data_IF_831397312775
#
_entry.id   IF_831397312775
#
_cell.length_a   1.000
_cell.length_b   1.000
_cell.length_c   1.000
_cell.angle_alpha   90.00
_cell.angle_beta   90.00
_cell.angle_gamma   90.00
#
_symmetry.space_group_name_H-M   'P 1'
#
loop_
_entity.id
_entity.type
_entity.pdbx_description
1 polymer ?
#
# COMPACT_ATOMS: atom_id res chain seq x y z
N UNK A 1 -6.77 7.92 -26.05
CA UNK A 1 -8.08 6.78 -25.60
C UNK A 1 -8.71 7.68 -24.86
N UNK A 2 -10.00 7.37 -24.94
CA UNK A 2 -10.74 8.44 -24.52
C UNK A 2 -11.17 7.92 -23.08
N UNK A 3 -11.47 8.57 -21.61
CA UNK A 3 -11.74 8.46 -20.51
C UNK A 3 -12.93 7.23 -20.85
N UNK A 4 -13.55 7.51 -20.87
CA UNK A 4 -14.67 6.50 -20.96
C UNK A 4 -14.78 5.23 -21.89
N UNK A 5 -13.60 4.88 -22.75
CA UNK A 5 -12.94 3.31 -23.35
C UNK A 5 -12.38 2.87 -22.07
N UNK A 6 -12.36 3.36 -21.11
CA UNK A 6 -11.08 2.88 -19.50
C UNK A 6 -12.17 2.57 -18.53
N UNK A 7 -13.46 2.91 -18.64
CA UNK A 7 -14.53 2.68 -17.93
C UNK A 7 -15.25 1.58 -17.89
N UNK A 8 -15.37 1.04 -19.72
CA UNK A 8 -16.24 0.22 -20.06
C UNK A 8 -15.27 -1.09 -20.25
N UNK A 9 -13.83 -0.69 -20.08
CA UNK A 9 -13.11 -2.15 -19.90
C UNK A 9 -12.56 -2.42 -18.35
N UNK A 10 -13.02 -1.46 -17.40
CA UNK A 10 -12.98 -1.42 -15.94
C UNK A 10 -13.86 -2.23 -15.06
N UNK A 11 -14.82 -3.11 -15.42
CA UNK A 11 -15.81 -3.89 -15.35
C UNK A 11 -15.13 -5.00 -13.88
N UNK A 12 -14.30 -5.83 -13.92
CA UNK A 12 -14.08 -6.47 -12.70
C UNK A 12 -12.66 -6.32 -12.32
N UNK A 13 -11.78 -5.20 -12.24
CA UNK A 13 -10.47 -5.37 -11.66
C UNK A 13 -10.25 -4.00 -10.34
N UNK A 14 -9.41 -4.44 -9.51
CA UNK A 14 -9.24 -2.92 -8.56
C UNK A 14 -7.40 -2.95 -8.56
N UNK A 15 -7.02 -1.91 -8.49
CA UNK A 15 -5.52 -1.42 -8.39
C UNK A 15 -4.83 -1.66 -6.75
N UNK A 16 -4.67 -2.64 -6.99
CA UNK A 16 -3.81 -2.82 -5.86
C UNK A 16 -1.97 -1.62 -5.41
N UNK A 17 -2.29 -0.69 -4.29
CA UNK A 17 -1.48 0.12 -4.14
C UNK A 17 -1.00 0.07 -2.97
N UNK A 18 0.51 0.68 -2.95
CA UNK A 18 1.91 0.47 -1.70
C UNK A 18 1.13 2.32 -1.36
N UNK A 19 0.10 2.85 -0.58
CA UNK A 19 0.11 4.18 0.43
C UNK A 19 1.00 4.34 1.41
N UNK A 20 1.71 5.42 1.90
CA UNK A 20 2.53 6.09 2.48
C UNK A 20 2.04 6.94 3.21
N UNK A 21 2.37 6.99 4.36
CA UNK A 21 1.70 7.82 5.72
C UNK A 21 2.83 8.59 6.68
N UNK A 22 2.69 10.01 6.84
CA UNK A 22 3.74 10.62 7.90
C UNK A 22 3.79 9.88 9.15
N UNK A 23 4.93 10.35 9.84
CA UNK A 23 5.21 9.44 11.21
C UNK A 23 5.67 10.91 11.67
N UNK A 24 5.33 11.03 12.98
CA UNK A 24 5.85 12.11 13.91
C UNK A 24 6.89 13.16 13.46
N UNK A 25 7.96 12.37 13.01
CA UNK A 25 9.00 12.90 12.71
C UNK A 25 9.56 13.02 11.43
N UNK A 26 8.52 12.22 10.57
CA UNK A 26 9.16 12.01 9.22
C UNK A 26 7.72 12.83 7.76
N UNK A 27 8.16 13.20 7.04
CA UNK A 27 7.44 13.61 6.05
C UNK A 27 7.85 13.52 4.45
N UNK A 28 7.56 14.34 3.59
CA UNK A 28 7.97 14.55 1.92
C UNK A 28 9.23 14.84 2.11
N UNK A 29 10.10 13.64 1.62
CA UNK A 29 11.77 13.66 1.46
C UNK A 29 12.24 12.28 2.29
N UNK A 30 11.16 12.11 3.07
CA UNK A 30 11.98 11.32 4.12
C UNK A 30 11.33 9.62 3.62
N UNK A 31 10.11 9.00 2.76
CA UNK A 31 9.89 8.25 2.03
C UNK A 31 10.72 7.16 3.00
N UNK A 32 11.45 7.11 3.11
CA UNK A 32 12.47 5.41 3.69
C UNK A 32 12.15 5.34 5.10
N UNK A 33 11.35 6.45 5.80
CA UNK A 33 11.19 6.47 7.35
C UNK A 33 9.89 6.58 7.20
N UNK A 34 8.64 6.30 6.26
CA UNK A 34 7.33 6.39 6.35
C UNK A 34 6.23 5.30 7.07
N UNK A 35 5.49 5.11 7.15
CA UNK A 35 4.92 3.60 7.12
C UNK A 35 4.10 3.71 6.25
N UNK A 36 3.86 2.80 5.73
CA UNK A 36 3.04 1.72 4.53
C UNK A 36 2.44 0.97 4.58
N UNK A 37 1.29 0.75 4.05
CA UNK A 37 0.19 0.02 4.03
C UNK A 37 -0.05 -0.80 2.77
N UNK A 38 -0.61 -1.39 2.45
CA UNK A 38 -1.83 -2.44 0.98
C UNK A 38 -2.97 -1.72 1.11
N UNK A 39 -3.29 -1.00 -0.12
CA UNK A 39 -4.69 -0.18 -0.37
C UNK A 39 -5.38 -0.95 -1.60
N UNK A 40 -6.54 -1.90 -1.24
CA UNK A 40 -6.86 -2.14 -2.68
C UNK A 40 -8.07 -1.19 -3.06
N UNK A 41 -7.70 -0.63 -4.16
CA UNK A 41 -8.29 0.74 -4.60
C UNK A 41 -10.22 -0.05 -4.83
N UNK A 42 -11.35 0.32 -4.07
CA UNK A 42 -12.74 -0.21 -4.94
C UNK A 42 -13.02 0.69 -5.27
N UNK A 43 -13.04 2.40 -5.20
CA UNK A 43 -13.32 3.40 -5.77
C UNK A 43 -12.07 4.29 -6.07
N UNK A 44 -11.79 4.05 -7.06
CA UNK A 44 -10.61 5.16 -7.20
C UNK A 44 -11.00 6.57 -7.85
N UNK A 45 -12.04 7.18 -8.03
CA UNK A 45 -12.71 8.15 -8.26
C UNK A 45 -13.22 9.07 -6.65
N UNK A 46 -13.48 8.35 -5.61
CA UNK A 46 -13.11 8.71 -4.21
C UNK A 46 -11.66 8.49 -3.41
N UNK A 47 -11.19 7.71 -4.25
CA UNK A 47 -9.80 7.12 -3.38
C UNK A 47 -10.03 6.50 -2.00
N UNK A 48 -10.84 5.26 -2.27
CA UNK A 48 -11.34 5.08 -1.18
C UNK A 48 -10.96 2.94 -1.65
N UNK A 49 -10.59 2.57 -0.85
CA UNK A 49 -10.36 1.21 -1.07
C UNK A 49 -10.35 -0.01 0.37
N UNK A 50 -10.10 -0.63 0.43
CA UNK A 50 -9.94 -1.87 1.69
C UNK A 50 -8.39 -1.98 1.92
N UNK A 51 -7.97 -1.39 3.52
CA UNK A 51 -6.65 -1.28 3.91
C UNK A 51 -6.05 -2.60 4.69
N UNK A 52 -4.95 -3.00 4.48
CA UNK A 52 -4.03 -3.96 5.67
C UNK A 52 -3.03 -3.03 5.88
N UNK A 53 -2.37 -3.27 7.34
CA UNK A 53 -1.30 -2.57 7.50
C UNK A 53 -0.42 -3.74 8.49
N UNK A 54 0.27 -3.47 8.53
CA UNK A 54 1.32 -4.23 10.02
C UNK A 54 1.63 -2.56 11.07
N UNK A 55 1.01 -2.86 12.33
CA UNK A 55 1.04 -2.10 13.00
C UNK A 55 2.10 -2.74 14.46
N UNK A 56 2.28 -1.68 15.06
CA UNK A 56 3.45 -2.15 16.37
C UNK A 56 2.17 -1.83 17.48
N UNK A 57 2.10 -2.97 18.42
CA UNK A 57 1.30 -2.97 20.07
C UNK A 57 2.52 -2.65 20.97
N UNK A 58 2.88 -1.21 21.24
CA UNK A 58 3.55 -1.75 22.49
C UNK A 58 2.82 -2.21 24.06
N UNK A 59 3.33 -3.91 24.16
CA UNK A 59 2.55 -4.51 25.66
C UNK A 59 3.44 -3.74 26.71
N UNK A 60 2.46 -3.62 27.80
CA UNK A 60 3.71 -3.52 28.70
C UNK A 60 4.38 -3.99 29.52
N UNK A 61 4.41 -5.55 28.79
CA UNK A 61 4.91 -6.62 29.26
C UNK A 61 6.34 -6.78 28.64
N UNK A 62 7.13 -7.45 29.64
CA UNK A 62 8.37 -7.77 29.13
C UNK A 62 8.73 -7.87 28.13
N UNK A 63 7.98 -8.19 27.04
CA UNK A 63 8.32 -9.15 25.46
C UNK A 63 8.41 -8.32 24.85
N UNK A 64 8.90 -7.12 24.35
CA UNK A 64 8.86 -6.32 23.79
C UNK A 64 7.52 -5.42 22.93
N UNK A 65 8.15 -5.56 21.55
CA UNK A 65 7.19 -4.59 20.30
C UNK A 65 6.56 -6.12 19.70
N UNK A 66 4.98 -5.92 19.75
CA UNK A 66 4.28 -7.23 19.30
C UNK A 66 3.73 -6.47 17.73
N UNK A 67 3.73 -7.33 16.68
CA UNK A 67 3.05 -6.72 15.19
C UNK A 67 1.99 -7.27 15.37
N UNK A 68 0.82 -6.72 15.08
CA UNK A 68 -0.72 -6.94 14.31
C UNK A 68 -0.57 -6.55 13.01
N UNK A 69 -1.88 -7.38 12.57
CA UNK A 69 -2.66 -6.49 11.20
C UNK A 69 -3.46 -6.38 12.11
N UNK A 70 -3.29 -4.75 11.48
CA UNK A 70 -5.11 -4.40 11.21
C UNK A 70 -5.36 -3.71 9.69
N UNK A 71 -6.71 -3.79 9.66
CA UNK A 71 -7.63 -3.88 8.44
C UNK A 71 -8.37 -2.57 8.43
N UNK A 72 -9.23 -2.21 7.83
CA UNK A 72 -10.15 -1.55 6.94
C UNK A 72 -10.81 -1.68 5.75
N UNK A 73 -12.19 -2.31 5.87
CA UNK A 73 -13.13 -2.88 4.58
C UNK A 73 -13.08 -1.14 4.18
N UNK A 74 -13.13 -0.15 4.46
CA UNK A 74 -13.22 1.18 3.36
C UNK A 74 -12.76 2.10 4.60
N UNK A 75 -11.58 2.42 3.56
CA UNK A 75 -10.81 3.34 3.74
C UNK A 75 -11.00 4.90 3.27
N UNK A 76 -10.36 6.14 2.85
CA UNK A 76 -10.62 7.05 1.94
C UNK A 76 -9.31 7.61 2.49
N UNK A 77 -8.67 7.89 1.24
CA UNK A 77 -7.00 8.06 1.31
C UNK A 77 -6.99 9.80 1.30
N UNK A 78 -7.81 10.50 0.96
CA UNK A 78 -8.00 12.07 1.40
C UNK A 78 -8.50 12.55 2.19
N UNK A 79 -9.43 11.55 3.40
CA UNK A 79 -9.71 12.02 4.59
C UNK A 79 -8.26 11.45 5.71
N UNK A 80 -7.18 11.22 5.46
CA UNK A 80 -6.39 11.29 6.10
C UNK A 80 -5.30 11.96 5.99
N UNK A 81 -4.87 13.05 6.47
CA UNK A 81 -4.19 13.82 6.60
C UNK A 81 -2.58 13.72 7.05
N UNK A 82 -2.50 12.14 7.01
CA UNK A 82 -1.26 11.96 7.22
C UNK A 82 -0.79 11.42 5.77
N UNK A 83 -1.57 10.89 4.98
CA UNK A 83 -1.61 10.16 3.88
C UNK A 83 -1.00 11.06 3.01
N UNK A 84 0.43 10.92 2.23
CA UNK A 84 1.17 11.34 1.17
C UNK A 84 1.32 9.83 -0.40
N UNK A 85 -0.26 10.26 -0.67
CA UNK A 85 -0.16 9.20 -1.70
C UNK A 85 0.36 7.57 -1.93
N UNK A 86 0.81 7.13 -2.89
CA UNK A 86 0.70 5.73 -2.85
C UNK A 86 1.23 5.40 -4.77
N UNK A 87 1.70 4.31 -4.82
CA UNK A 87 1.68 3.72 -6.03
C UNK A 87 1.26 2.31 -6.33
N UNK A 88 0.33 2.53 -7.44
CA UNK A 88 0.14 1.72 -7.97
C UNK A 88 1.17 0.26 -8.60
N UNK A 89 0.88 -1.15 -7.83
CA UNK A 89 2.32 -1.67 -8.27
C UNK A 89 1.41 -3.14 -9.20
N UNK A 90 -0.05 -2.90 -9.60
CA UNK A 90 -0.59 -4.50 -9.01
C UNK A 90 -2.45 -4.41 -9.64
N UNK A 91 -2.75 -4.97 -10.44
CA UNK A 91 -4.24 -5.66 -10.30
C UNK A 91 -4.81 -6.97 -10.01
N UNK A 92 -6.23 -6.66 -9.08
CA UNK A 92 -6.77 -8.21 -8.62
C UNK A 92 -8.01 -7.96 -9.40
N UNK A 93 -8.39 -8.93 -10.18
CA UNK A 93 -10.18 -9.22 -10.23
C UNK A 93 -10.81 -8.92 -9.21
N UNK A 94 -12.06 -8.46 -9.24
CA UNK A 94 -13.47 -8.69 -8.27
C UNK A 94 -13.54 -9.93 -7.87
N UNK A 95 -13.10 -10.93 -8.74
CA UNK A 95 -13.49 -12.48 -8.42
C UNK A 95 -12.95 -12.91 -7.56
N UNK A 96 -11.43 -12.60 -7.63
CA UNK A 96 -10.25 -12.89 -7.11
C UNK A 96 -9.73 -12.43 -5.53
N UNK A 97 -10.69 -11.05 -5.31
CA UNK A 97 -10.29 -9.95 -4.13
C UNK A 97 -10.74 -10.81 -2.82
N UNK A 98 -11.36 -11.60 -2.84
CA UNK A 98 -12.02 -12.22 -1.54
C UNK A 98 -9.92 -13.65 -1.47
N UNK A 99 -9.77 -14.22 -2.31
CA UNK A 99 -8.76 -15.18 -2.63
C UNK A 99 -7.37 -14.31 -2.31
N UNK A 100 -7.21 -12.84 -2.38
CA UNK A 100 -6.55 -11.70 -2.10
C UNK A 100 -6.68 -11.36 -0.90
N UNK A 101 -7.89 -10.97 -0.33
CA UNK A 101 -8.03 -10.72 1.50
C UNK A 101 -7.52 -11.84 2.03
N UNK A 102 -7.66 -13.03 1.68
CA UNK A 102 -6.92 -14.26 2.29
C UNK A 102 -5.49 -14.27 2.68
N UNK A 103 -5.11 -14.14 1.29
CA UNK A 103 -3.53 -14.29 1.46
C UNK A 103 -3.10 -13.42 2.24
N UNK A 104 -3.56 -12.13 2.54
CA UNK A 104 -2.94 -10.91 3.03
C UNK A 104 -3.54 -11.25 4.52
N UNK A 105 -4.29 -11.63 5.13
CA UNK A 105 -5.06 -12.01 6.33
C UNK A 105 -3.87 -12.87 6.70
N UNK A 106 -3.46 -13.90 6.12
CA UNK A 106 -3.06 -15.23 6.45
C UNK A 106 -1.08 -15.13 7.05
N UNK A 107 -1.17 -13.79 6.22
CA UNK A 107 0.23 -13.19 6.18
C UNK A 107 0.84 -12.95 7.55
N UNK A 108 0.40 -13.09 8.59
CA UNK A 108 0.55 -12.36 9.86
C UNK A 108 1.86 -11.73 10.44
N UNK A 109 1.88 -10.64 10.11
CA UNK A 109 2.95 -9.83 10.74
C UNK A 109 3.83 -10.63 11.52
N UNK A 110 5.18 -10.70 11.53
CA UNK A 110 6.32 -11.49 12.47
C UNK A 110 7.72 -11.00 12.27
N UNK A 111 8.10 -10.16 12.93
CA UNK A 111 9.50 -9.99 13.16
C UNK A 111 10.31 -10.87 13.12
N UNK A 112 11.50 -10.20 11.67
CA UNK A 112 12.37 -11.41 11.53
C UNK A 112 13.63 -11.37 11.84
N UNK A 113 14.35 -10.12 11.87
CA UNK A 113 14.73 -9.14 12.81
C UNK A 113 14.70 -7.96 13.30
N UNK A 114 15.72 -7.09 14.27
CA UNK A 114 15.15 -6.49 14.82
C UNK A 114 14.99 -4.68 13.92
N UNK A 115 15.17 -4.64 12.76
CA UNK A 115 14.85 -3.75 11.47
C UNK A 115 13.89 -3.94 11.16
N UNK A 116 13.51 -5.65 11.44
CA UNK A 116 11.70 -5.34 10.79
C UNK A 116 11.02 -4.66 11.37
N UNK A 117 9.88 -4.31 10.34
CA UNK A 117 8.95 -3.15 10.47
C UNK A 117 7.72 -3.58 9.42
N UNK A 118 6.95 -2.59 9.12
CA UNK A 118 5.50 -2.53 8.97
C UNK A 118 5.91 -2.38 6.93
N UNK A 119 7.39 -2.01 6.62
CA UNK A 119 7.59 -1.89 5.52
C UNK A 119 8.19 -2.87 4.90
N UNK A 120 8.77 -4.16 5.84
CA UNK A 120 9.30 -5.58 5.10
C UNK A 120 7.83 -5.87 5.42
N UNK A 121 6.72 -6.18 5.90
CA UNK A 121 5.56 -7.08 5.80
C UNK A 121 4.72 -6.68 4.18
N UNK A 122 5.20 -5.20 3.75
CA UNK A 122 4.31 -4.85 2.50
C UNK A 122 5.45 -5.52 1.61
N UNK A 123 6.45 -5.41 1.64
CA UNK A 123 7.35 -6.44 0.76
C UNK A 123 6.87 -8.10 0.87
N UNK A 124 6.86 -8.59 1.93
CA UNK A 124 6.29 -10.04 2.37
C UNK A 124 5.25 -10.12 1.48
N UNK A 125 3.75 -9.17 1.12
CA UNK A 125 2.82 -9.24 0.83
C UNK A 125 2.96 -8.69 -0.78
N UNK A 126 3.98 -8.32 -1.14
CA UNK A 126 3.97 -8.11 -2.72
C UNK A 126 4.68 -9.59 -3.21
N UNK A 127 5.37 -10.18 -2.36
CA UNK A 127 6.19 -11.64 -2.89
C UNK A 127 4.99 -12.72 -3.44
N UNK A 128 4.17 -12.66 -1.84
CA UNK A 128 2.60 -13.48 -2.50
C UNK A 128 1.98 -12.91 -3.45
N UNK A 129 1.78 -11.17 -3.94
CA UNK A 129 0.91 -10.76 -4.61
C UNK A 129 1.68 -11.35 -6.01
N UNK A 130 3.09 -11.18 -6.50
CA UNK A 130 3.85 -11.83 -7.35
C UNK A 130 3.42 -13.13 -7.67
N UNK A 131 3.75 -14.43 -6.64
CA UNK A 131 3.42 -15.76 -6.86
C UNK A 131 2.10 -15.93 -7.12
N UNK A 132 0.91 -14.98 -7.15
CA UNK A 132 -0.24 -15.46 -7.46
C UNK A 132 -0.37 -14.46 -9.16
N UNK A 133 0.02 -14.12 -9.50
CA UNK A 133 0.24 -13.06 -10.48
C UNK A 133 -0.31 -11.63 -10.82
N UNK A 134 -0.79 -11.15 -9.11
CA UNK A 134 -1.25 -9.93 -9.74
C UNK A 134 -0.46 -8.62 -9.30
N UNK A 135 0.55 -8.49 -9.25
CA UNK A 135 1.67 -7.79 -9.25
C UNK A 135 2.98 -8.64 -10.13
N UNK A 136 3.00 -7.89 -11.42
CA UNK A 136 4.24 -8.25 -12.28
C UNK A 136 5.55 -7.40 -12.50
N UNK A 137 4.89 -5.95 -11.78
CA UNK A 137 6.40 -5.13 -11.55
C UNK A 137 7.60 -5.79 -10.91
N UNK A 138 8.80 -5.28 -10.86
CA UNK A 138 10.09 -5.81 -10.81
C UNK A 138 10.58 -5.10 -9.18
N UNK A 139 9.38 -5.37 -8.67
CA UNK A 139 9.74 -4.91 -7.20
C UNK A 139 10.44 -6.02 -6.31
N UNK A 140 11.31 -5.77 -5.47
CA UNK A 140 12.28 -6.99 -4.82
C UNK A 140 12.70 -6.39 -3.44
N UNK A 141 12.61 -5.04 -3.70
CA UNK A 141 13.54 -4.45 -2.28
C UNK A 141 12.38 -3.02 -2.26
N UNK A 142 12.93 -2.81 -1.08
CA UNK A 142 12.28 -1.46 -0.41
C UNK A 142 12.37 -0.23 -1.22
N UNK A 143 14.06 -0.37 -1.66
CA UNK A 143 14.49 0.73 -2.38
C UNK A 143 13.84 1.03 -3.98
N UNK A 144 13.75 -0.24 -4.45
CA UNK A 144 12.87 -0.09 -5.80
C UNK A 144 11.57 0.46 -6.10
N UNK A 145 10.72 0.90 -4.84
CA UNK A 145 9.56 1.99 -4.59
C UNK A 145 9.82 3.07 -4.14
N UNK A 146 11.04 3.67 -3.74
CA UNK A 146 11.12 4.75 -3.45
C UNK A 146 11.18 5.72 -4.25
N UNK A 147 11.61 6.11 -5.49
CA UNK A 147 11.55 6.50 -6.59
C UNK A 147 10.18 7.37 -6.75
N UNK A 148 8.99 6.24 -6.89
CA UNK A 148 7.97 6.51 -7.22
C UNK A 148 7.19 7.11 -5.90
N UNK A 149 7.25 6.34 -4.80
CA UNK A 149 6.59 6.74 -3.77
C UNK A 149 7.32 8.58 -3.52
N UNK A 150 8.71 9.13 -3.93
CA UNK A 150 8.62 10.47 -3.77
C UNK A 150 7.91 11.10 -5.17
N UNK A 151 7.90 10.64 -5.96
CA UNK A 151 6.74 11.33 -7.24
C UNK A 151 5.15 11.67 -6.24
N UNK A 152 4.84 10.51 -6.02
CA UNK A 152 3.49 10.30 -5.37
C UNK A 152 3.59 11.85 -4.13
N UNK A 153 4.32 11.35 -3.30
CA UNK A 153 4.54 12.24 -2.23
C UNK A 153 4.33 13.87 -2.47
N UNK A 154 5.43 14.03 -3.55
CA UNK A 154 5.76 15.53 -4.22
C UNK A 154 4.55 15.79 -4.80
N UNK A 155 3.84 14.97 -5.73
CA UNK A 155 2.57 15.19 -6.26
C UNK A 155 1.14 15.37 -5.24
N UNK A 156 1.26 14.93 -4.16
CA UNK A 156 0.14 14.79 -3.28
C UNK A 156 0.36 16.40 -2.80
N UNK A 157 1.45 16.90 -2.57
CA UNK A 157 1.28 18.12 -2.19
C UNK A 157 1.10 19.50 -3.34
N UNK A 158 1.39 18.80 -4.38
CA UNK A 158 1.61 20.05 -5.61
C UNK A 158 0.15 20.20 -5.91
N UNK A 159 -0.99 19.36 -5.92
CA UNK A 159 -1.95 19.51 -5.88
C UNK A 159 -3.03 19.23 -4.80
N UNK A 160 -2.84 19.10 -3.76
CA UNK A 160 -3.18 19.46 -2.09
C UNK A 160 -4.43 17.85 -2.15
N UNK A 161 -3.80 17.00 -2.41
CA UNK A 161 -4.49 15.55 -2.24
C UNK A 161 -3.72 14.46 -2.31
N UNK A 162 -4.18 13.16 -2.11
CA UNK A 162 -3.15 12.03 -1.98
C UNK A 162 -3.30 11.40 -3.28
N UNK A 163 -1.80 11.66 -3.84
CA UNK A 163 -1.55 11.22 -5.36
C UNK A 163 -1.13 9.68 -5.41
N UNK A 164 -1.67 9.03 -6.73
CA UNK A 164 -1.49 7.80 -6.85
C UNK A 164 -0.63 8.06 -7.83
N UNK A 165 0.19 7.41 -8.00
CA UNK A 165 1.48 7.18 -9.78
C UNK A 165 1.24 5.54 -9.89
N UNK A 166 1.54 5.25 -11.46
CA UNK A 166 1.69 3.72 -11.73
C UNK A 166 3.13 3.45 -11.09
N UNK A 167 3.52 2.35 -10.94
CA UNK A 167 5.21 1.75 -10.91
C UNK A 167 5.65 1.58 -12.06
N UNK A 168 7.30 2.08 -12.35
CA UNK A 168 7.31 2.58 -13.88
C UNK A 168 8.99 1.52 -13.68
N UNK A 169 8.38 0.07 -14.57
CA UNK A 169 9.31 -0.76 -14.51
C UNK A 169 11.02 -0.38 -15.14
N UNK A 170 11.17 0.82 -15.88
CA UNK A 170 12.31 1.16 -16.21
C UNK A 170 13.72 1.10 -15.67
#
# INVERSE_FOLDING_TARGET
>A
MSKYLRKLLRTESYSIVVSQYKRSNFGVGDEENLHWAIVIMTDEDKLEGRMYQAVNRINDTRDGVTWDISTAEKVSLERSSRCLGGVCIGVVKQKELSTLDKALLENVPHAKSAEWNCRDWVMECIAIMKDEGWVTSRIYHQQDLIPALKQASALTVEVGQPALVEFDDA
#
